data_IF_441603376565
#
_entry.id   IF_441603376565
#
_cell.length_a   1.000
_cell.length_b   1.000
_cell.length_c   1.000
_cell.angle_alpha   90.00
_cell.angle_beta   90.00
_cell.angle_gamma   90.00
#
_symmetry.space_group_name_H-M   'P 1'
#
loop_
_entity.id
_entity.type
_entity.pdbx_description
1 polymer ?
#
# COMPACT_ATOMS: atom_id res chain seq x y z
N UNK A 1 -11.29 12.63 -0.74
CA UNK A 1 -12.14 12.27 0.58
C UNK A 1 -10.95 12.28 1.97
N UNK A 2 -10.94 12.77 3.13
CA UNK A 2 -9.89 12.82 4.13
C UNK A 2 -9.24 11.74 4.60
N UNK A 3 -9.64 10.39 4.20
CA UNK A 3 -9.14 9.12 4.88
C UNK A 3 -7.85 9.02 3.51
N UNK A 4 -8.44 9.24 2.10
CA UNK A 4 -7.32 9.22 1.09
C UNK A 4 -6.18 10.06 1.03
N UNK A 5 -6.59 11.20 1.34
CA UNK A 5 -5.69 12.27 2.02
C UNK A 5 -4.73 11.91 2.83
N UNK A 6 -5.01 11.29 3.87
CA UNK A 6 -4.13 10.62 4.86
C UNK A 6 -3.38 9.77 4.37
N UNK A 7 -3.99 8.88 3.39
CA UNK A 7 -3.04 7.88 2.73
C UNK A 7 -1.67 8.47 2.35
N UNK A 8 -2.37 9.33 1.39
CA UNK A 8 -0.99 10.41 0.31
C UNK A 8 -0.07 10.95 1.21
N UNK A 9 -0.70 11.55 2.28
CA UNK A 9 0.11 12.14 3.37
C UNK A 9 1.07 11.28 4.14
N UNK A 10 0.62 10.21 4.67
CA UNK A 10 1.26 9.24 4.90
C UNK A 10 2.53 8.77 3.96
N UNK A 11 2.06 8.29 2.89
CA UNK A 11 3.01 8.06 1.58
C UNK A 11 4.29 8.91 1.34
N UNK A 12 3.85 10.72 1.51
CA UNK A 12 4.61 11.43 1.36
C UNK A 12 5.85 11.66 2.55
N UNK A 13 5.09 10.92 3.62
CA UNK A 13 5.84 11.48 5.22
C UNK A 13 7.15 10.33 5.45
N UNK A 14 6.73 9.11 4.80
CA UNK A 14 8.01 7.81 4.33
C UNK A 14 9.00 8.30 3.77
N UNK A 15 8.84 9.07 2.78
CA UNK A 15 10.29 9.60 2.00
C UNK A 15 10.74 10.30 2.28
N UNK A 16 11.04 10.60 3.26
CA UNK A 16 11.69 11.59 4.30
C UNK A 16 13.26 11.09 4.91
N UNK A 17 12.72 10.07 5.61
CA UNK A 17 14.25 9.09 6.21
C UNK A 17 14.22 7.76 5.86
N UNK A 18 15.62 7.16 6.31
CA UNK A 18 15.60 5.72 5.76
C UNK A 18 16.03 5.38 4.55
N UNK A 19 15.91 4.34 4.15
CA UNK A 19 16.43 3.26 2.98
C UNK A 19 14.72 2.96 2.23
N UNK A 20 14.98 1.82 1.13
CA UNK A 20 13.86 1.80 0.68
C UNK A 20 13.03 0.65 1.09
N UNK A 21 14.01 -0.23 1.81
CA UNK A 21 13.15 -1.26 2.84
C UNK A 21 12.38 -0.52 3.81
N UNK A 22 13.36 0.30 4.57
CA UNK A 22 13.02 1.02 6.08
C UNK A 22 11.60 1.46 5.10
N UNK A 23 11.22 2.19 4.31
CA UNK A 23 10.41 3.23 3.70
C UNK A 23 9.10 2.40 3.62
N UNK A 24 9.10 1.06 3.11
CA UNK A 24 8.12 0.56 2.98
C UNK A 24 7.28 -0.08 3.99
N UNK A 25 8.20 -0.16 4.87
CA UNK A 25 7.85 -0.84 5.96
C UNK A 25 7.25 0.30 6.79
N UNK A 26 7.08 1.42 6.63
CA UNK A 26 6.59 2.05 7.25
C UNK A 26 5.22 2.70 6.75
N UNK A 27 5.16 2.64 5.83
CA UNK A 27 3.91 3.09 4.85
C UNK A 27 3.28 1.76 5.00
N UNK A 28 3.47 0.29 5.17
CA UNK A 28 2.30 -0.49 5.31
C UNK A 28 2.19 -0.57 6.86
N UNK A 29 2.73 0.03 7.55
CA UNK A 29 2.29 0.13 8.94
C UNK A 29 1.15 1.55 9.22
N UNK A 30 1.96 2.66 8.49
CA UNK A 30 0.91 3.85 8.15
C UNK A 30 -0.46 3.31 7.69
N UNK A 31 -0.55 2.55 7.02
CA UNK A 31 -1.42 2.40 5.94
C UNK A 31 -2.51 1.05 7.13
N UNK A 32 -2.18 0.32 7.46
CA UNK A 32 -2.55 -0.59 8.41
C UNK A 32 -3.46 -0.10 9.87
N UNK A 33 -2.00 1.15 10.41
CA UNK A 33 -3.16 2.06 11.20
C UNK A 33 -4.58 3.37 10.45
N UNK A 34 -4.03 3.24 9.54
CA UNK A 34 -5.29 4.12 8.99
C UNK A 34 -6.53 3.37 8.29
N UNK A 35 -5.98 2.02 8.28
CA UNK A 35 -7.24 1.38 7.97
C UNK A 35 -8.10 0.98 9.25
N UNK A 36 -6.97 0.32 10.26
CA UNK A 36 -7.99 0.27 11.10
C UNK A 36 -8.85 0.86 12.00
N UNK A 37 -8.66 2.85 11.52
CA UNK A 37 -9.52 3.67 12.17
C UNK A 37 -10.66 3.99 11.12
N UNK A 38 -10.09 3.55 10.06
CA UNK A 38 -11.03 3.87 9.18
C UNK A 38 -11.80 3.08 7.97
N UNK A 39 -11.93 1.81 8.33
CA UNK A 39 -12.49 0.20 7.93
C UNK A 39 -13.69 0.72 6.88
N UNK A 40 -14.80 1.22 7.60
CA UNK A 40 -15.60 1.74 6.89
C UNK A 40 -15.64 2.37 6.00
N UNK A 41 -14.91 4.00 6.33
CA UNK A 41 -14.88 4.96 4.79
C UNK A 41 -14.17 3.78 3.53
N UNK A 42 -12.77 3.46 4.12
CA UNK A 42 -11.88 2.91 2.92
C UNK A 42 -13.23 2.08 2.28
N UNK A 43 -13.90 0.64 2.82
CA UNK A 43 -14.50 -0.03 2.04
C UNK A 43 -15.92 1.21 0.94
N UNK A 44 -16.37 2.08 1.60
CA UNK A 44 -17.28 2.90 0.88
C UNK A 44 -16.53 3.27 -0.69
N UNK A 45 -15.52 3.89 -0.03
CA UNK A 45 -14.22 4.49 -0.95
C UNK A 45 -14.39 3.27 -2.34
N UNK A 46 -13.71 2.00 -2.03
CA UNK A 46 -13.77 1.32 -3.14
C UNK A 46 -15.15 0.49 -3.84
N UNK A 47 -16.42 0.52 -3.11
CA UNK A 47 -17.46 0.50 -3.64
C UNK A 47 -18.01 1.27 -4.65
N UNK A 48 -18.28 2.80 -4.06
CA UNK A 48 -18.39 3.63 -4.38
C UNK A 48 -17.94 4.85 -5.63
N UNK A 49 -17.11 4.16 -5.77
CA UNK A 49 -16.10 5.38 -6.89
C UNK A 49 -16.72 5.50 -8.32
N UNK A 50 -17.69 4.10 -8.55
CA UNK A 50 -18.07 4.51 -10.30
C UNK A 50 -19.12 5.50 -9.58
N UNK A 51 -19.81 5.87 -8.83
CA UNK A 51 -21.05 7.08 -8.16
C UNK A 51 -20.48 8.27 -8.39
N UNK A 52 -19.28 8.45 -8.01
CA UNK A 52 -18.80 9.73 -7.90
C UNK A 52 -18.92 10.23 -9.13
N UNK A 53 -19.32 11.62 -8.74
CA UNK A 53 -19.29 13.06 -9.72
C UNK A 53 -17.42 13.14 -10.90
N UNK A 54 -17.73 13.21 -11.99
CA UNK A 54 -16.44 12.88 -12.70
C UNK A 54 -15.33 13.56 -12.43
N UNK A 55 -15.90 14.57 -11.77
CA UNK A 55 -14.49 15.28 -11.09
C UNK A 55 -14.08 14.86 -10.10
N UNK A 56 -14.53 14.45 -9.26
CA UNK A 56 -14.33 13.86 -7.70
C UNK A 56 -13.54 12.55 -8.35
N UNK A 57 -14.02 11.85 -8.94
CA UNK A 57 -13.58 10.68 -9.80
C UNK A 57 -11.86 11.06 -10.52
N UNK A 58 -11.90 11.50 -10.66
CA UNK A 58 -10.43 11.89 -11.55
C UNK A 58 -9.30 12.53 -10.16
N UNK A 59 -10.13 13.54 -9.59
CA UNK A 59 -9.33 13.27 -8.35
C UNK A 59 -8.81 12.37 -7.35
N UNK A 60 -9.59 11.67 -7.00
CA UNK A 60 -9.34 10.30 -6.58
C UNK A 60 -8.18 9.07 -6.96
N UNK A 61 -8.53 9.34 -8.62
CA UNK A 61 -7.69 8.43 -9.04
C UNK A 61 -6.26 8.97 -9.26
N UNK A 62 -6.16 10.16 -9.36
CA UNK A 62 -4.88 11.11 -8.98
C UNK A 62 -3.93 11.03 -7.82
N UNK A 63 -4.76 10.28 -6.99
CA UNK A 63 -4.02 10.50 -5.41
C UNK A 63 -3.85 9.17 -4.98
N UNK A 64 -4.62 7.86 -5.59
CA UNK A 64 -4.53 6.60 -6.04
C UNK A 64 -2.80 5.98 -6.75
N UNK A 65 -3.08 7.27 -7.73
CA UNK A 65 -1.81 7.11 -9.22
C UNK A 65 -0.65 7.21 -7.92
N UNK A 66 -0.22 8.41 -7.26
CA UNK A 66 0.17 9.12 -6.53
C UNK A 66 0.82 7.93 -5.47
N UNK A 67 0.36 7.35 -4.28
CA UNK A 67 0.18 6.49 -3.12
C UNK A 67 0.68 5.13 -4.12
N UNK A 68 0.16 4.55 -5.42
CA UNK A 68 0.92 3.43 -6.32
C UNK A 68 2.77 4.18 -7.03
N UNK A 69 2.66 5.18 -6.99
CA UNK A 69 3.83 5.30 -8.06
C UNK A 69 4.65 5.76 -6.56
N UNK A 70 4.61 6.29 -5.25
CA UNK A 70 5.60 5.78 -3.98
C UNK A 70 6.00 4.14 -4.29
N UNK A 71 4.75 3.60 -4.00
CA UNK A 71 5.33 1.96 -3.80
C UNK A 71 6.12 1.35 -4.97
N UNK A 72 6.21 1.95 -6.33
CA UNK A 72 6.74 1.50 -7.34
C UNK A 72 8.32 1.63 -7.26
N UNK A 73 8.18 2.84 -6.79
CA UNK A 73 9.91 3.64 -6.50
C UNK A 73 10.11 2.86 -5.65
N UNK A 74 9.86 2.70 -4.41
CA UNK A 74 10.49 1.68 -3.09
C UNK A 74 10.74 0.25 -3.79
N UNK A 75 9.67 -0.31 -4.70
CA UNK A 75 9.97 -1.53 -5.10
C UNK A 75 11.63 -1.45 -6.47
N UNK A 76 10.93 -0.66 -7.19
CA UNK A 76 12.11 -0.41 -7.94
C UNK A 76 13.55 -0.14 -7.63
N UNK A 77 13.75 0.97 -5.90
CA UNK A 77 14.95 0.78 -5.63
C UNK A 77 15.25 -0.47 -4.97
N UNK A 78 14.45 -1.46 -4.33
CA UNK A 78 14.64 -2.73 -3.67
C UNK A 78 15.16 -3.55 -4.51
N UNK A 79 14.38 -3.83 -5.72
CA UNK A 79 15.04 -4.55 -7.25
C UNK A 79 15.09 -3.63 -8.06
N UNK A 80 16.04 -3.12 -8.72
CA UNK A 80 16.00 -2.63 -9.73
C UNK A 80 15.97 -3.07 -11.54
N UNK A 81 16.64 -4.19 -11.16
CA UNK A 81 16.02 -5.37 -12.26
C UNK A 81 14.75 -5.53 -12.70
N UNK A 82 13.82 -5.23 -11.92
CA UNK A 82 12.16 -5.56 -11.75
C UNK A 82 11.84 -5.05 -13.40
N UNK A 83 12.11 -3.64 -13.19
CA UNK A 83 11.64 -3.42 -15.06
C UNK A 83 9.95 -3.37 -15.15
N UNK A 84 9.35 -4.04 -16.13
CA UNK A 84 8.11 -4.32 -16.45
C UNK A 84 7.32 -4.66 -15.31
N UNK A 85 8.10 -5.43 -14.40
CA UNK A 85 7.13 -6.32 -13.62
C UNK A 85 7.18 -5.42 -12.11
N UNK A 86 7.79 -4.38 -12.18
CA UNK A 86 7.54 -3.33 -10.73
C UNK A 86 6.36 -3.14 -10.58
N UNK A 87 5.01 -2.99 -11.23
CA UNK A 87 4.08 -2.23 -11.34
C UNK A 87 3.20 -3.63 -10.82
N UNK A 88 2.89 -5.07 -11.70
CA UNK A 88 2.23 -6.27 -10.93
C UNK A 88 3.17 -6.54 -9.16
N UNK A 89 4.07 -5.73 -9.25
CA UNK A 89 4.87 -6.67 -7.75
C UNK A 89 4.14 -5.51 -6.71
N UNK A 90 4.02 -4.18 -7.16
CA UNK A 90 3.12 -2.88 -6.38
C UNK A 90 1.90 -3.00 -5.81
N UNK A 91 1.03 -3.87 -7.39
CA UNK A 91 -0.05 -4.05 -7.31
C UNK A 91 -0.56 -5.78 -6.43
N UNK A 92 0.29 -6.60 -6.53
CA UNK A 92 0.39 -7.53 -5.42
C UNK A 92 0.65 -7.05 -3.61
N UNK A 93 1.63 -6.05 -3.69
CA UNK A 93 1.94 -5.39 -2.26
C UNK A 93 0.78 -4.76 -1.70
N UNK A 94 0.13 -3.88 -2.37
CA UNK A 94 -1.29 -3.28 -1.93
C UNK A 94 -2.75 -4.42 -2.00
N UNK A 95 -2.76 -5.45 -2.96
CA UNK A 95 -3.48 -6.25 -2.64
C UNK A 95 -3.24 -7.02 -1.08
N UNK A 96 -1.97 -7.49 -0.85
CA UNK A 96 -2.00 -7.92 0.80
C UNK A 96 -2.49 -6.85 1.76
N UNK A 97 -2.18 -5.59 1.63
CA UNK A 97 -2.14 -4.75 2.61
C UNK A 97 -4.05 -4.29 2.41
N UNK A 98 -4.38 -3.63 1.51
CA UNK A 98 -5.76 -3.57 1.67
C UNK A 98 -7.07 -4.28 1.61
N UNK A 99 -7.01 -5.84 1.49
CA UNK A 99 -7.87 -6.99 2.03
C UNK A 99 -7.82 -7.29 3.19
N UNK A 100 -6.20 -7.00 3.96
CA UNK A 100 -6.82 -6.61 5.42
C UNK A 100 -8.14 -6.34 6.30
N UNK A 101 -8.71 -5.21 5.09
CA UNK A 101 -10.09 -4.57 5.97
C UNK A 101 -11.16 -5.34 5.80
N UNK A 102 -11.28 -6.61 4.67
CA UNK A 102 -11.92 -7.58 4.93
C UNK A 102 -12.22 -8.78 6.70
N UNK A 103 -11.22 -9.07 6.94
CA UNK A 103 -10.97 -10.22 8.01
C UNK A 103 -10.11 -9.68 8.81
N UNK A 104 -9.46 -8.53 8.93
CA UNK A 104 -8.74 -8.55 10.04
C UNK A 104 -9.56 -7.73 11.05
N UNK A 105 -9.18 -8.34 12.23
CA UNK A 105 -9.63 -7.76 13.63
C UNK A 105 -8.95 -6.83 14.57
N UNK A 106 -8.80 -5.79 14.95
CA UNK A 106 -7.96 -5.32 15.45
C UNK A 106 -7.74 -5.63 17.17
N UNK A 107 -8.91 -5.95 17.68
CA UNK A 107 -9.25 -6.86 18.87
C UNK A 107 -8.77 -8.60 18.64
N UNK A 108 -8.55 -8.80 17.70
CA UNK A 108 -7.83 -10.44 17.88
C UNK A 108 -6.46 -10.34 18.50
N UNK A 109 -6.35 -11.30 18.30
CA UNK A 109 -5.06 -11.96 19.25
C UNK A 109 -3.80 -11.64 18.20
N UNK A 110 -3.65 -11.03 17.58
CA UNK A 110 -2.99 -10.15 15.98
C UNK A 110 -2.84 -8.79 15.98
N UNK A 111 -1.94 -7.96 16.68
CA UNK A 111 -1.77 -6.27 16.56
C UNK A 111 -1.83 -6.10 14.99
N UNK A 112 -2.30 -4.98 14.63
CA UNK A 112 -1.69 -3.90 13.65
C UNK A 112 -0.08 -4.02 12.77
N UNK A 113 0.36 -3.71 14.27
CA UNK A 113 1.64 -3.87 13.97
C UNK A 113 2.29 -4.92 13.55
N UNK A 114 2.05 -6.06 14.31
CA UNK A 114 2.62 -7.19 14.01
C UNK A 114 2.15 -7.79 12.80
N UNK A 115 0.94 -7.23 11.85
CA UNK A 115 0.43 -7.84 10.95
C UNK A 115 1.29 -7.02 10.27
N UNK A 116 1.51 -6.01 9.74
CA UNK A 116 2.29 -5.26 9.04
C UNK A 116 3.50 -5.82 8.96
N UNK A 117 4.44 -6.00 10.17
CA UNK A 117 5.92 -6.96 10.14
C UNK A 117 5.62 -7.79 8.82
N UNK A 118 4.63 -8.84 9.27
CA UNK A 118 4.44 -9.92 8.79
C UNK A 118 4.46 -9.71 7.15
N UNK A 119 3.60 -8.45 7.08
CA UNK A 119 3.12 -8.24 5.54
C UNK A 119 5.05 -8.07 5.04
N UNK A 120 5.23 -7.29 5.33
CA UNK A 120 6.53 -6.17 4.65
C UNK A 120 7.36 -7.28 4.98
N UNK A 121 7.66 -8.42 5.84
CA UNK A 121 8.76 -9.33 5.69
C UNK A 121 8.42 -10.35 4.70
N UNK A 122 7.16 -10.61 4.66
CA UNK A 122 7.00 -11.98 2.97
C UNK A 122 7.36 -10.95 1.83
N UNK A 123 6.86 -9.89 1.92
CA UNK A 123 7.35 -9.30 0.69
C UNK A 123 8.58 -8.88 0.33
N UNK A 124 9.39 -8.32 1.41
CA UNK A 124 10.74 -7.74 0.97
C UNK A 124 11.66 -9.41 1.46
N UNK A 125 11.32 -10.34 1.60
CA UNK A 125 12.15 -11.71 1.56
C UNK A 125 11.81 -12.15 0.35
N UNK A 126 10.63 -12.07 -0.22
CA UNK A 126 10.13 -12.77 -1.60
C UNK A 126 10.73 -11.60 -2.94
N UNK A 127 10.78 -10.68 -2.51
CA UNK A 127 11.45 -9.58 -3.65
C UNK A 127 13.01 -9.79 -4.24
N UNK A 128 13.88 -9.96 -2.79
CA UNK A 128 15.16 -10.25 -2.55
C UNK A 128 15.77 -11.99 -3.19
N UNK A 129 14.50 -13.00 -3.19
CA UNK A 129 14.49 -14.05 -3.42
C UNK A 129 13.73 -14.37 -5.02
N UNK A 130 13.13 -13.63 -5.39
CA UNK A 130 12.21 -13.46 -6.59
C UNK A 130 12.88 -14.04 -8.01
N UNK A 131 12.98 -14.78 -8.72
CA UNK A 131 13.55 -14.79 -9.96
C UNK A 131 12.78 -14.52 -11.35
N UNK A 132 13.27 -13.32 -11.86
CA UNK A 132 12.39 -12.71 -13.13
C UNK A 132 12.88 -12.85 -14.24
N UNK A 133 13.00 -14.60 -14.52
CA UNK A 133 13.39 -15.30 -15.70
C UNK A 133 12.02 -14.49 -16.63
N UNK A 134 12.59 -14.30 -18.11
CA UNK A 134 11.63 -14.26 -19.01
C UNK A 134 11.09 -15.63 -19.67
N UNK A 135 9.77 -15.87 -19.39
CA UNK A 135 9.17 -16.67 -19.67
C UNK A 135 9.08 -16.76 -21.18
#
# INVERSE_FOLDING_TARGET
AAHLEALVDAADDVMRSGDAKERLHALALAFMHLYEGAQDHHKVLLNELDNLPAERRAEVVRKQRRIIAVVENLIQSIRPDAGPVTLPLTMLFFGMINWTHTWFRPSGALSADRLADMAVDLMLNGLDDLKLQAS
#
